data_IF_289346268675
#
_entry.id   IF_289346268675
#
_cell.length_a   1.000
_cell.length_b   1.000
_cell.length_c   1.000
_cell.angle_alpha   90.00
_cell.angle_beta   90.00
_cell.angle_gamma   90.00
#
_symmetry.space_group_name_H-M   'P 1'
#
loop_
_entity.id
_entity.type
_entity.pdbx_description
1 polymer ?
#
# COMPACT_ATOMS: atom_id res chain seq x y z
N UNK A 1 -41.95 33.81 8.30
CA UNK A 1 -40.88 34.26 9.14
C UNK A 1 -40.19 32.33 8.10
N UNK A 2 -39.14 32.74 7.39
CA UNK A 2 -38.73 31.05 6.79
C UNK A 2 -36.97 30.87 7.76
N UNK A 3 -37.74 29.09 8.57
CA UNK A 3 -36.73 28.88 9.21
C UNK A 3 -35.51 28.71 8.31
N UNK A 4 -34.28 29.11 8.80
CA UNK A 4 -32.89 28.63 8.58
C UNK A 4 -32.46 27.28 8.82
N UNK A 5 -32.43 26.16 8.01
CA UNK A 5 -31.94 24.78 8.13
C UNK A 5 -30.29 25.32 7.83
N UNK A 6 -29.96 25.28 9.01
CA UNK A 6 -28.02 25.52 9.40
C UNK A 6 -28.33 23.80 9.32
N UNK A 7 -27.28 23.66 8.05
CA UNK A 7 -27.20 22.49 7.79
C UNK A 7 -25.67 22.53 8.46
N UNK A 8 -25.34 21.46 9.40
CA UNK A 8 -23.96 20.87 10.04
C UNK A 8 -23.33 20.35 9.00
N UNK A 9 -22.65 21.39 8.09
CA UNK A 9 -21.37 21.24 7.40
C UNK A 9 -20.04 20.42 8.74
N UNK A 10 -19.96 19.30 9.19
CA UNK A 10 -18.51 18.37 9.88
C UNK A 10 -17.94 18.91 8.63
N UNK A 11 -16.47 19.70 9.34
CA UNK A 11 -15.45 20.30 8.82
C UNK A 11 -15.06 18.88 8.21
N UNK A 12 -14.75 19.16 6.49
CA UNK A 12 -14.15 18.68 6.13
C UNK A 12 -12.77 18.32 6.50
N UNK A 13 -12.04 17.90 6.98
CA UNK A 13 -10.97 17.63 7.68
C UNK A 13 -10.14 17.62 6.70
N UNK A 14 -9.37 18.70 6.30
CA UNK A 14 -8.17 18.70 5.14
C UNK A 14 -7.44 17.30 5.28
N UNK A 15 -7.05 16.36 5.00
CA UNK A 15 -6.26 15.02 4.82
C UNK A 15 -5.36 15.16 4.31
N UNK A 16 -4.60 16.43 5.34
CA UNK A 16 -2.83 17.12 4.88
C UNK A 16 -2.59 15.85 4.58
N UNK A 17 -1.83 15.01 3.13
CA UNK A 17 -0.57 14.34 2.74
C UNK A 17 -0.12 13.90 3.83
N UNK A 18 -0.23 13.05 4.07
CA UNK A 18 0.97 12.24 5.15
C UNK A 18 2.18 11.58 5.00
N UNK A 19 3.24 12.66 4.07
CA UNK A 19 4.15 11.81 3.54
C UNK A 19 5.19 10.97 3.85
N UNK A 20 4.65 11.07 5.35
CA UNK A 20 5.44 9.60 5.61
C UNK A 20 4.85 8.42 5.91
N UNK A 21 3.28 8.16 6.03
CA UNK A 21 2.42 6.98 5.25
C UNK A 21 2.66 6.48 3.88
N UNK A 22 3.36 7.16 2.86
CA UNK A 22 3.29 7.10 1.56
C UNK A 22 4.66 6.60 1.41
N UNK A 23 5.56 7.26 1.74
CA UNK A 23 6.92 6.79 2.15
C UNK A 23 7.17 4.87 2.63
N UNK A 24 6.52 5.02 3.86
CA UNK A 24 6.43 3.72 4.75
C UNK A 24 6.04 2.74 4.06
N UNK A 25 4.33 2.93 3.59
CA UNK A 25 3.87 2.09 2.32
C UNK A 25 4.67 1.39 0.87
N UNK A 26 5.25 2.53 0.38
CA UNK A 26 6.47 2.24 -0.75
C UNK A 26 7.55 1.12 -0.40
N UNK A 27 7.85 1.61 0.87
CA UNK A 27 9.00 0.49 1.64
C UNK A 27 8.41 -0.68 1.55
N UNK A 28 7.29 -1.03 2.58
CA UNK A 28 6.72 -2.31 2.57
C UNK A 28 6.43 -2.96 1.35
N UNK A 29 5.44 -2.32 0.62
CA UNK A 29 5.49 -3.21 -0.59
C UNK A 29 6.59 -3.36 -1.90
N UNK A 30 7.86 -2.46 -1.60
CA UNK A 30 8.59 -2.85 -2.47
C UNK A 30 9.61 -3.95 -1.65
N UNK A 31 9.63 -4.11 -0.63
CA UNK A 31 10.41 -4.90 0.04
C UNK A 31 9.52 -6.34 0.02
N UNK A 32 7.77 -6.02 -0.25
CA UNK A 32 7.09 -7.16 -0.79
C UNK A 32 7.38 -8.11 -2.12
N UNK A 33 7.48 -7.43 -2.49
CA UNK A 33 7.59 -7.03 -4.57
C UNK A 33 9.08 -7.94 -4.73
N UNK A 34 10.00 -7.88 -3.98
CA UNK A 34 11.34 -8.07 -3.78
C UNK A 34 11.57 -9.49 -3.29
N UNK A 35 10.34 -9.87 -2.14
CA UNK A 35 10.67 -11.13 -1.81
C UNK A 35 9.84 -11.80 -2.03
N UNK A 36 8.82 -11.60 -2.81
CA UNK A 36 7.79 -12.55 -4.04
C UNK A 36 8.76 -12.78 -5.11
N UNK A 37 9.33 -12.10 -5.56
CA UNK A 37 9.86 -12.20 -6.70
C UNK A 37 11.02 -13.28 -6.84
N UNK A 38 12.31 -13.04 -5.30
CA UNK A 38 12.66 -14.01 -4.60
C UNK A 38 12.57 -14.98 -4.60
N UNK A 39 11.39 -15.51 -3.96
CA UNK A 39 10.43 -16.81 -3.75
C UNK A 39 10.38 -17.69 -4.73
N UNK A 40 9.55 -16.90 -5.92
CA UNK A 40 9.41 -17.52 -7.25
C UNK A 40 10.73 -17.68 -8.18
N UNK A 41 11.87 -17.18 -7.85
CA UNK A 41 13.19 -17.39 -8.41
C UNK A 41 13.93 -18.41 -7.95
N UNK A 42 13.67 -18.66 -6.86
CA UNK A 42 14.41 -19.45 -6.37
C UNK A 42 15.36 -20.70 -6.83
N UNK A 43 15.06 -21.62 -7.63
CA UNK A 43 15.81 -22.07 -8.04
C UNK A 43 16.25 -21.51 -9.29
N UNK A 44 16.09 -20.26 -10.13
CA UNK A 44 17.01 -19.81 -10.59
C UNK A 44 18.48 -19.20 -10.18
N UNK A 45 18.31 -18.88 -8.79
CA UNK A 45 19.18 -18.17 -8.04
C UNK A 45 20.18 -19.26 -7.22
N UNK A 46 19.31 -20.56 -6.86
CA UNK A 46 20.23 -21.69 -6.52
C UNK A 46 21.46 -22.03 -7.63
N UNK A 47 20.32 -22.17 -9.12
CA UNK A 47 21.42 -22.42 -9.97
C UNK A 47 22.58 -21.77 -10.94
N UNK A 48 22.04 -19.89 -10.84
CA UNK A 48 23.41 -18.93 -11.14
C UNK A 48 24.20 -18.77 -10.16
N UNK A 49 24.01 -18.58 -8.70
CA UNK A 49 24.80 -18.04 -7.53
C UNK A 49 25.41 -18.94 -6.91
N UNK A 50 24.58 -20.80 -6.45
CA UNK A 50 25.35 -21.41 -5.83
C UNK A 50 24.60 -20.85 -4.49
N UNK A 51 23.60 -19.93 -4.09
CA UNK A 51 23.23 -19.68 -3.22
C UNK A 51 21.69 -19.87 -2.64
N UNK A 52 22.26 -20.69 -1.77
CA UNK A 52 20.82 -21.53 -0.61
C UNK A 52 19.90 -20.14 0.45
N UNK A 53 19.16 -19.97 -0.08
CA UNK A 53 18.40 -18.85 1.09
C UNK A 53 18.20 -19.99 2.13
N UNK A 54 18.65 -19.67 3.39
CA UNK A 54 18.79 -20.64 4.47
C UNK A 54 17.06 -21.08 4.38
N UNK A 55 16.73 -21.59 5.54
CA UNK A 55 15.24 -22.40 5.76
C UNK A 55 14.84 -21.34 6.33
N UNK A 56 14.74 -20.25 7.45
CA UNK A 56 14.54 -19.48 8.35
C UNK A 56 14.44 -17.99 7.59
N UNK A 57 14.78 -17.78 6.73
CA UNK A 57 14.91 -16.56 5.42
C UNK A 57 13.87 -16.93 5.03
N UNK A 58 14.15 -18.06 4.01
CA UNK A 58 12.26 -18.48 3.39
C UNK A 58 11.56 -18.23 3.94
N UNK A 59 11.24 -18.78 5.36
CA UNK A 59 9.78 -18.83 6.19
C UNK A 59 9.46 -17.06 6.73
N UNK A 60 10.74 -16.29 6.87
CA UNK A 60 10.13 -15.13 7.27
C UNK A 60 9.83 -14.09 5.96
N UNK A 61 10.75 -14.52 4.73
CA UNK A 61 10.22 -13.77 3.40
C UNK A 61 8.98 -14.64 3.16
N UNK A 62 8.52 -15.58 3.36
CA UNK A 62 6.54 -16.30 2.74
C UNK A 62 5.87 -16.05 4.23
N UNK A 63 6.48 -15.61 5.36
CA UNK A 63 5.32 -14.81 6.07
C UNK A 63 5.21 -13.67 5.99
N UNK A 64 5.95 -12.47 5.29
CA UNK A 64 5.89 -11.04 4.87
C UNK A 64 5.08 -11.45 4.03
N UNK A 65 5.37 -12.27 2.81
CA UNK A 65 4.06 -12.19 1.52
C UNK A 65 3.04 -12.60 1.70
N UNK A 66 2.96 -13.48 2.75
CA UNK A 66 1.61 -13.57 3.25
C UNK A 66 0.78 -12.77 3.78
N UNK A 67 1.54 -12.25 4.78
CA UNK A 67 0.46 -10.89 5.51
C UNK A 67 0.42 -10.11 4.45
N UNK A 68 1.24 -9.61 3.47
CA UNK A 68 1.16 -8.48 3.23
C UNK A 68 -0.11 -8.75 1.69
N UNK A 69 -0.22 -10.45 1.53
CA UNK A 69 -1.37 -10.65 0.60
C UNK A 69 -3.05 -10.35 1.00
N UNK A 70 -2.95 -11.20 2.19
CA UNK A 70 -3.62 -10.92 2.89
C UNK A 70 -4.36 -9.52 3.46
N UNK A 71 -3.63 -8.75 3.51
CA UNK A 71 -4.13 -7.30 3.64
C UNK A 71 -4.36 -7.10 2.46
N UNK A 72 -3.66 -6.98 1.31
CA UNK A 72 -4.34 -6.40 0.00
C UNK A 72 -5.58 -7.10 -0.33
N UNK A 73 -5.95 -8.35 0.05
CA UNK A 73 -6.87 -9.00 -0.38
C UNK A 73 -8.00 -8.22 0.53
N UNK A 74 -8.34 -7.73 1.67
CA UNK A 74 -9.08 -7.23 2.71
C UNK A 74 -9.62 -5.57 1.97
N UNK A 75 -8.51 -5.35 1.19
CA UNK A 75 -8.63 -3.94 0.79
C UNK A 75 -9.62 -3.91 -0.44
N UNK A 76 -10.29 -2.48 -0.26
CA UNK A 76 -11.53 -2.12 -1.68
C UNK A 76 -10.78 -2.31 -2.83
N UNK A 77 -11.51 -2.39 -3.54
CA UNK A 77 -10.86 -2.93 -5.08
C UNK A 77 -9.95 -1.41 -4.99
N UNK A 78 -10.30 -0.42 -5.38
CA UNK A 78 -9.97 0.91 -5.63
C UNK A 78 -8.76 1.26 -4.82
N UNK A 79 -8.39 0.87 -3.42
CA UNK A 79 -7.70 1.51 -2.45
C UNK A 79 -6.54 0.01 -2.57
N UNK A 80 -6.36 -1.04 -3.53
CA UNK A 80 -5.45 -1.95 -3.78
C UNK A 80 -5.37 -1.63 -4.87
N UNK A 81 -5.78 -1.17 -5.96
CA UNK A 81 -5.54 -0.81 -7.52
C UNK A 81 -4.17 -0.20 -7.51
N UNK A 82 -5.26 1.46 -6.57
CA UNK A 82 -4.04 2.45 -6.80
C UNK A 82 -2.47 2.14 -5.82
N UNK A 83 -2.64 1.03 -4.71
CA UNK A 83 -1.18 0.87 -4.64
C UNK A 83 -0.45 -0.03 -5.29
N UNK A 84 -0.94 -0.69 -5.77
CA UNK A 84 -0.18 -1.76 -7.00
C UNK A 84 0.09 -1.23 -8.29
N UNK A 85 -0.93 -0.20 -8.45
CA UNK A 85 -0.34 0.54 -9.94
C UNK A 85 1.03 1.62 -9.01
N UNK A 86 0.55 2.70 -8.49
CA UNK A 86 1.37 3.38 -7.79
C UNK A 86 2.99 2.58 -7.30
N UNK A 87 2.69 1.64 -6.65
CA UNK A 87 4.09 1.19 -5.86
C UNK A 87 4.52 0.11 -6.69
N UNK A 88 3.68 -1.22 -7.11
CA UNK A 88 4.68 -2.38 -7.85
C UNK A 88 4.58 -2.66 -9.27
N UNK A 89 3.89 -1.52 -10.23
CA UNK A 89 3.90 -0.81 -11.18
C UNK A 89 4.48 0.29 -11.71
N UNK A 90 4.70 0.77 -10.88
CA UNK A 90 5.46 2.30 -10.57
C UNK A 90 4.99 3.23 -11.56
N UNK A 91 3.70 3.17 -11.39
CA UNK A 91 2.83 4.14 -12.55
C UNK A 91 3.09 5.76 -11.67
N UNK A 92 2.88 6.99 -12.67
CA UNK A 92 3.31 8.13 -12.39
C UNK A 92 2.08 8.61 -12.15
N UNK A 93 1.71 9.88 -11.69
CA UNK A 93 0.72 10.84 -11.16
C UNK A 93 -0.40 10.91 -12.96
N UNK A 94 0.60 10.86 -13.73
CA UNK A 94 0.29 11.58 -15.30
C UNK A 94 -0.83 10.58 -16.05
N UNK A 95 0.05 9.02 -15.26
CA UNK A 95 -1.01 7.74 -16.00
C UNK A 95 -2.56 7.74 -15.47
N UNK A 96 -2.71 8.77 -14.63
CA UNK A 96 -4.16 8.38 -14.07
C UNK A 96 -5.42 9.31 -14.40
N UNK A 97 -6.33 9.26 -14.72
CA UNK A 97 -7.70 10.17 -15.28
C UNK A 97 -8.20 10.75 -14.49
N UNK A 98 -7.64 11.07 -13.52
CA UNK A 98 -8.18 11.71 -12.23
C UNK A 98 -7.62 13.30 -11.66
N UNK A 99 -7.90 13.99 -11.29
CA UNK A 99 -7.72 15.35 -10.35
C UNK A 99 -6.02 15.02 -9.97
N UNK A 100 -5.12 16.11 -9.84
CA UNK A 100 -3.98 15.63 -9.09
C UNK A 100 -4.78 15.02 -7.17
N UNK A 101 -5.47 16.50 -7.00
CA UNK A 101 -5.89 15.76 -5.51
C UNK A 101 -6.95 15.13 -5.04
N UNK A 102 -7.97 14.38 -6.37
CA UNK A 102 -8.60 13.56 -6.21
C UNK A 102 -7.63 11.95 -5.83
N UNK A 103 -6.69 12.00 -6.82
CA UNK A 103 -5.02 11.42 -6.66
C UNK A 103 -4.71 10.60 -5.47
N UNK A 104 -4.28 12.09 -4.77
CA UNK A 104 -3.16 11.75 -3.59
C UNK A 104 -4.19 11.52 -2.55
N UNK A 105 -5.85 11.89 -2.57
CA UNK A 105 -6.75 11.68 -1.58
C UNK A 105 -6.76 10.14 -1.64
N UNK A 106 -7.03 9.30 -2.95
CA UNK A 106 -7.35 7.96 -2.86
C UNK A 106 -6.07 7.46 -2.11
N UNK A 107 -4.54 7.87 -2.61
CA UNK A 107 -3.72 7.46 -2.54
C UNK A 107 -3.43 7.30 -0.83
N UNK A 108 -3.59 8.13 -0.55
CA UNK A 108 -3.28 8.71 1.06
C UNK A 108 -4.53 7.73 2.11
N UNK A 109 -6.15 8.03 1.28
CA UNK A 109 -6.85 6.83 2.20
C UNK A 109 -5.94 4.76 2.12
N UNK A 110 -5.80 4.72 0.60
CA UNK A 110 -5.35 3.46 0.55
C UNK A 110 -4.19 3.06 1.38
N UNK A 111 -3.40 4.38 1.45
CA UNK A 111 -2.02 4.05 2.66
C UNK A 111 -2.44 3.63 3.94
N UNK A 112 -3.44 4.56 4.49
CA UNK A 112 -4.30 4.72 5.40
C UNK A 112 -4.69 3.14 5.77
N UNK A 113 -5.54 2.62 4.73
CA UNK A 113 -6.15 1.39 4.97
C UNK A 113 -5.53 0.06 4.79
N UNK A 114 -4.38 0.11 4.39
CA UNK A 114 -3.29 -0.25 4.34
C UNK A 114 -2.62 -0.53 5.67
N UNK A 115 -1.76 0.18 6.47
CA UNK A 115 -1.78 0.63 7.80
C UNK A 115 -2.58 -0.45 9.01
N UNK A 116 -3.62 0.26 8.98
CA UNK A 116 -5.12 -0.24 9.61
C UNK A 116 -5.05 -1.74 9.48
N UNK A 117 -5.20 -2.10 8.01
CA UNK A 117 -5.34 -3.54 7.97
C UNK A 117 -4.45 -4.55 8.55
N UNK A 118 -2.80 -4.18 8.42
CA UNK A 118 -1.68 -4.30 9.02
C UNK A 118 -2.14 -4.44 10.74
N UNK A 119 -2.81 -3.34 11.45
CA UNK A 119 -2.54 -3.32 13.08
C UNK A 119 -1.48 -2.59 13.34
N UNK A 120 -0.98 -2.09 12.45
CA UNK A 120 -0.06 -0.76 12.93
C UNK A 120 -1.26 0.74 12.96
N UNK A 121 -1.08 0.61 14.14
CA UNK A 121 -1.63 2.58 14.60
C UNK A 121 -0.94 2.98 13.58
N UNK A 122 -1.34 4.16 13.26
CA UNK A 122 -1.30 5.60 12.90
C UNK A 122 -1.95 6.93 13.83
N UNK A 123 -0.43 7.25 14.57
CA UNK A 123 -1.49 8.37 15.06
C UNK A 123 -1.29 9.39 14.35
N UNK A 124 -2.95 10.06 14.61
CA UNK A 124 -3.31 11.06 13.90
C UNK A 124 -2.51 12.47 13.93
#
# INVERSE_FOLDING_TARGET
>A
MKKNHILNRQPERSISMNRKIINDAKKYLERYDFYRKRIENRQIIKSVFNHDLGVDNQSEMQSYVDLIDATLKRLKKDEKDILIDVFLKRKHRNEFNYSQASFYRLLNRACCSLFYSLGVYIPN
#
